data_IF_470273926024
#
_entry.id   IF_470273926024
#
_cell.length_a   1.000
_cell.length_b   1.000
_cell.length_c   1.000
_cell.angle_alpha   90.00
_cell.angle_beta   90.00
_cell.angle_gamma   90.00
#
_symmetry.space_group_name_H-M   'P 1'
#
loop_
_entity.id
_entity.type
_entity.pdbx_description
1 polymer ?
#
# COMPACT_ATOMS: atom_id res chain seq x y z
N UNK A 1 -9.29 16.18 -0.96
CA UNK A 1 -9.75 16.15 -2.92
C UNK A 1 -9.52 17.46 -3.15
N UNK A 2 -10.23 17.65 -4.79
CA UNK A 2 -10.30 18.67 -5.56
C UNK A 2 -11.07 19.33 -5.14
N UNK A 3 -12.21 18.93 -4.83
CA UNK A 3 -13.73 19.25 -4.05
C UNK A 3 -13.82 19.88 -2.56
N UNK A 4 -12.80 20.01 -2.12
CA UNK A 4 -12.51 20.60 -0.76
C UNK A 4 -12.97 19.55 0.10
N UNK A 5 -13.09 18.29 0.25
CA UNK A 5 -13.10 17.16 0.67
C UNK A 5 -12.12 17.27 1.71
N UNK A 6 -11.38 16.87 2.84
CA UNK A 6 -10.15 16.38 3.78
C UNK A 6 -10.51 15.97 4.98
N UNK A 7 -9.75 14.95 5.12
CA UNK A 7 -9.77 14.01 6.40
C UNK A 7 -8.46 13.34 6.46
N UNK A 8 -8.13 12.84 7.54
CA UNK A 8 -6.91 12.13 7.83
C UNK A 8 -7.09 11.43 8.74
N UNK A 9 -6.43 10.40 8.40
CA UNK A 9 -6.45 8.87 8.90
C UNK A 9 -5.45 8.12 9.55
N UNK A 10 -4.76 7.31 10.21
CA UNK A 10 -3.97 6.71 11.15
C UNK A 10 -3.76 5.60 9.58
N UNK A 11 -2.55 5.15 9.66
CA UNK A 11 -2.05 4.00 8.95
C UNK A 11 -0.86 3.66 9.10
N UNK A 12 -0.42 1.91 9.15
CA UNK A 12 0.75 1.32 9.24
C UNK A 12 1.11 0.68 8.32
N UNK A 13 2.01 0.30 7.68
CA UNK A 13 2.97 -0.01 6.79
C UNK A 13 3.36 -1.94 7.04
N UNK A 14 4.03 -2.18 5.87
CA UNK A 14 4.25 -3.33 5.96
C UNK A 14 5.46 -4.11 6.55
N UNK A 15 6.86 -3.06 6.55
CA UNK A 15 7.80 -2.90 7.33
C UNK A 15 8.13 -1.65 8.64
N UNK A 16 9.01 -1.92 9.51
CA UNK A 16 9.73 -0.99 10.10
C UNK A 16 10.90 0.13 9.73
N UNK A 17 11.61 -0.74 8.28
CA UNK A 17 11.73 -0.16 7.64
C UNK A 17 11.66 0.92 6.32
N UNK A 18 11.02 1.78 6.20
CA UNK A 18 10.22 2.71 5.71
C UNK A 18 11.17 3.06 4.17
N UNK A 19 12.25 2.46 3.57
CA UNK A 19 13.01 3.01 2.68
C UNK A 19 12.09 2.13 1.68
N UNK A 20 11.83 2.37 0.62
CA UNK A 20 11.43 1.92 -0.94
C UNK A 20 11.15 0.81 -0.93
N UNK A 21 9.91 0.13 -1.58
CA UNK A 21 10.09 -1.24 -1.74
C UNK A 21 10.78 -1.74 -3.08
N UNK A 22 11.91 -2.70 -3.01
CA UNK A 22 12.70 -3.11 -4.31
C UNK A 22 12.54 -4.59 -4.51
N UNK A 23 11.75 -5.43 -3.92
CA UNK A 23 11.47 -6.69 -4.72
C UNK A 23 10.42 -7.33 -3.86
N UNK A 24 9.38 -8.39 -4.38
CA UNK A 24 9.01 -9.43 -3.33
C UNK A 24 9.50 -9.99 -2.47
N UNK A 25 8.71 -9.81 -1.43
CA UNK A 25 9.04 -10.31 0.00
C UNK A 25 10.16 -9.68 1.06
N UNK A 26 10.15 -8.90 0.30
CA UNK A 26 11.06 -7.71 1.75
C UNK A 26 9.94 -7.15 2.59
N UNK A 27 8.69 -6.91 2.15
CA UNK A 27 7.42 -6.90 3.19
C UNK A 27 8.15 -4.82 3.54
N UNK A 28 8.21 -4.35 2.87
CA UNK A 28 8.37 -2.75 2.51
C UNK A 28 7.37 -2.22 1.09
N UNK A 29 6.68 -1.50 1.74
CA UNK A 29 5.73 -0.80 1.20
C UNK A 29 6.42 0.08 -0.19
N UNK A 30 5.45 0.08 -1.17
CA UNK A 30 6.56 0.86 -2.53
C UNK A 30 6.34 2.64 -1.89
N UNK A 31 7.47 3.29 -2.25
CA UNK A 31 6.87 4.39 -2.89
C UNK A 31 6.52 4.99 -3.73
N UNK A 32 6.23 6.53 -4.35
CA UNK A 32 5.12 6.27 -5.74
C UNK A 32 4.29 6.95 -5.95
N UNK A 33 3.61 7.40 -7.03
CA UNK A 33 2.53 7.61 -7.34
C UNK A 33 1.99 6.62 -8.07
N UNK A 34 0.96 6.25 -7.51
CA UNK A 34 0.07 5.05 -7.81
C UNK A 34 -1.43 5.54 -8.24
N UNK A 35 -2.56 4.51 -8.73
CA UNK A 35 -3.69 4.82 -8.78
C UNK A 35 -4.34 3.30 -8.37
N UNK A 36 -5.96 3.79 -7.66
CA UNK A 36 -6.57 2.57 -7.71
C UNK A 36 -7.17 1.74 -8.72
N UNK A 37 -6.75 1.14 -9.02
CA UNK A 37 -7.08 0.40 -9.89
C UNK A 37 -8.62 -0.42 -9.55
N UNK A 38 -9.17 -1.11 -8.69
CA UNK A 38 -10.01 -1.72 -8.40
C UNK A 38 -10.14 -1.71 -7.15
N UNK A 39 -11.80 -1.66 -6.51
CA UNK A 39 -12.63 -1.89 -5.27
C UNK A 39 -12.86 -3.47 -4.95
N UNK A 40 -12.36 -3.66 -4.56
CA UNK A 40 -13.15 -5.00 -3.96
C UNK A 40 -13.83 -5.46 -2.29
N UNK A 41 -14.01 -6.17 -1.91
CA UNK A 41 -14.25 -7.18 -0.58
C UNK A 41 -13.43 -8.74 -0.72
N UNK A 42 -12.39 -8.41 0.49
CA UNK A 42 -11.45 -9.43 0.16
C UNK A 42 -11.84 -10.56 1.68
N UNK A 43 -12.42 -11.77 0.92
CA UNK A 43 -12.87 -12.34 1.81
C UNK A 43 -12.20 -12.95 3.34
N UNK A 44 -11.16 -12.21 3.39
CA UNK A 44 -10.37 -12.10 4.98
C UNK A 44 -10.25 -10.76 5.50
N UNK A 45 -9.88 -9.69 4.64
CA UNK A 45 -10.17 -8.58 4.96
C UNK A 45 -10.54 -7.28 4.39
N UNK A 46 -12.33 -7.90 4.21
CA UNK A 46 -13.09 -6.79 3.86
C UNK A 46 -13.00 -5.68 2.80
N UNK A 47 -13.33 -4.54 2.80
CA UNK A 47 -13.40 -3.63 1.93
C UNK A 47 -11.55 -3.53 1.42
N UNK A 48 -11.48 -3.41 0.04
CA UNK A 48 -9.63 -3.14 -0.04
C UNK A 48 -9.66 -2.21 -0.89
N UNK A 49 -8.55 -1.48 -1.53
CA UNK A 49 -8.62 -0.53 -2.75
C UNK A 49 -7.28 -1.14 -2.93
N UNK A 50 -7.07 -1.75 -4.54
CA UNK A 50 -5.94 -1.99 -5.26
C UNK A 50 -5.14 -1.45 -5.67
N UNK A 51 -4.60 -1.03 -5.48
CA UNK A 51 -3.49 -0.17 -5.98
C UNK A 51 -2.56 -0.85 -7.33
N UNK A 52 -2.07 0.26 -8.96
CA UNK A 52 -1.57 -0.42 -9.77
C UNK A 52 -0.04 -1.02 -9.67
N UNK A 53 0.18 -1.13 -8.61
CA UNK A 53 2.06 -1.34 -8.56
C UNK A 53 2.21 -3.16 -8.67
N UNK A 54 2.79 -3.27 -9.62
CA UNK A 54 3.74 -2.80 -9.99
C UNK A 54 3.38 -1.54 -11.40
N UNK A 55 3.64 -0.28 -11.25
CA UNK A 55 3.56 0.48 -12.47
C UNK A 55 4.69 0.58 -13.12
N UNK A 56 4.88 1.33 -14.07
CA UNK A 56 5.79 1.91 -15.26
C UNK A 56 6.68 2.60 -14.17
N UNK A 57 6.68 3.34 -13.37
CA UNK A 57 7.54 3.64 -12.44
C UNK A 57 8.44 3.16 -12.16
N UNK A 58 7.37 1.98 -10.83
CA UNK A 58 8.05 0.82 -10.41
C UNK A 58 8.71 0.24 -11.00
N UNK A 59 8.48 -0.33 -12.00
CA UNK A 59 9.20 -1.05 -13.03
C UNK A 59 10.74 -0.64 -13.54
N UNK A 60 10.86 0.73 -14.13
CA UNK A 60 11.64 0.93 -14.25
C UNK A 60 12.46 1.13 -13.08
N UNK A 61 12.57 1.73 -11.90
CA UNK A 61 13.13 1.53 -10.24
C UNK A 61 13.78 -0.53 -10.29
N UNK A 62 12.95 -1.03 -10.67
CA UNK A 62 13.29 -2.46 -10.20
C UNK A 62 14.71 -2.34 -11.45
N UNK A 63 14.14 -2.62 -12.58
CA UNK A 63 15.01 -3.07 -13.36
C UNK A 63 16.87 -2.06 -13.27
N UNK A 64 16.66 -1.08 -12.87
CA UNK A 64 17.70 0.10 -12.63
C UNK A 64 18.63 -0.67 -11.49
N UNK A 65 17.35 -1.40 -10.30
CA UNK A 65 18.51 -1.74 -9.58
C UNK A 65 18.79 -3.13 -9.54
N UNK A 66 18.33 -3.48 -10.64
CA UNK A 66 18.33 -5.42 -10.94
C UNK A 66 20.03 -5.10 -11.72
N UNK A 67 20.52 -3.91 -12.59
CA UNK A 67 21.28 -3.72 -13.84
C UNK A 67 22.48 -3.44 -12.37
N UNK A 68 22.10 -2.12 -11.37
CA UNK A 68 23.07 -2.19 -10.59
C UNK A 68 23.71 -2.92 -9.60
N UNK A 69 23.20 -4.55 -9.44
CA UNK A 69 22.95 -5.33 -8.55
C UNK A 69 22.83 -4.98 -7.01
N UNK A 70 21.63 -4.26 -7.11
CA UNK A 70 21.36 -3.84 -6.04
C UNK A 70 20.22 -5.09 -5.29
N UNK A 71 19.81 -5.60 -6.43
CA UNK A 71 18.75 -6.71 -5.67
C UNK A 71 19.29 -7.84 -6.77
N UNK A 72 18.70 -9.36 -6.24
CA UNK A 72 19.21 -10.31 -6.77
C UNK A 72 18.96 -10.46 -8.35
N UNK A 73 19.21 -11.05 -9.49
CA UNK A 73 19.03 -11.26 -10.48
C UNK A 73 17.57 -12.03 -10.61
N UNK A 74 17.46 -13.14 -9.90
CA UNK A 74 16.33 -14.15 -9.74
C UNK A 74 14.90 -13.53 -8.85
N UNK A 75 15.39 -12.11 -8.31
CA UNK A 75 14.25 -11.13 -7.61
C UNK A 75 13.10 -11.07 -8.97
N UNK A 76 11.67 -10.84 -7.81
CA UNK A 76 10.68 -10.58 -8.61
C UNK A 76 10.44 -9.29 -8.21
N UNK A 77 9.71 -8.32 -9.30
CA UNK A 77 8.87 -7.30 -8.36
C UNK A 77 7.86 -7.27 -7.21
N UNK A 78 6.64 -8.18 -7.59
CA UNK A 78 5.56 -8.46 -6.62
C UNK A 78 5.21 -8.25 -7.44
N UNK A 79 3.65 -7.95 -6.44
CA UNK A 79 2.30 -7.38 -7.00
C UNK A 79 1.25 -7.12 -5.27
N UNK A 80 -0.05 -6.80 -6.03
CA UNK A 80 -0.88 -6.96 -4.99
C UNK A 80 -0.80 -6.15 -3.22
N UNK A 81 -0.24 -4.64 -3.99
CA UNK A 81 -0.26 -3.74 -2.94
C UNK A 81 -1.87 -2.74 -2.98
N UNK A 82 -1.90 -2.81 -1.73
CA UNK A 82 -3.54 -2.44 -1.53
C UNK A 82 -3.41 -1.46 -0.05
N UNK A 83 -4.68 -0.80 -0.10
CA UNK A 83 -5.17 -0.44 1.40
C UNK A 83 -6.29 -0.91 1.75
N UNK A 84 -5.85 -1.68 2.83
CA UNK A 84 -7.07 -2.25 3.71
C UNK A 84 -6.85 -2.36 5.10
N UNK A 85 -7.86 -2.84 5.69
CA UNK A 85 -8.22 -2.94 7.02
C UNK A 85 -7.46 -3.87 7.77
N UNK A 86 -6.93 -3.44 9.20
CA UNK A 86 -7.47 -4.62 10.45
C UNK A 86 -8.31 -5.17 10.64
N UNK A 87 -8.02 -6.13 11.56
CA UNK A 87 -9.01 -7.08 12.02
C UNK A 87 -9.83 -5.77 12.63
N UNK A 88 -11.38 -6.09 13.47
CA UNK A 88 -11.98 -4.93 14.09
C UNK A 88 -10.99 -5.31 15.65
N UNK A 89 -10.87 -6.35 15.86
CA UNK A 89 -9.61 -6.52 17.37
C UNK A 89 -8.42 -6.36 17.43
N UNK A 90 -8.14 -5.91 16.16
CA UNK A 90 -6.37 -5.48 15.97
C UNK A 90 -6.11 -3.74 15.39
N UNK A 91 -7.57 -3.51 16.10
CA UNK A 91 -7.27 -1.67 15.42
C UNK A 91 -5.58 -0.97 16.17
N UNK A 92 -5.47 -1.61 17.28
CA UNK A 92 -4.65 -1.41 18.40
C UNK A 92 -2.88 -1.36 17.18
N UNK A 93 -3.39 -2.20 16.63
CA UNK A 93 -1.58 -2.07 15.92
C UNK A 93 -1.36 -0.47 14.86
N UNK A 94 -2.80 -0.06 14.71
CA UNK A 94 -2.60 1.26 14.11
C UNK A 94 -2.58 2.01 15.00
N UNK A 95 -3.22 2.55 16.09
CA UNK A 95 -2.70 3.20 17.35
C UNK A 95 -1.42 3.14 17.81
N UNK A 96 -1.03 1.99 17.83
CA UNK A 96 0.68 2.01 17.96
C UNK A 96 1.62 2.08 17.14
N UNK A 97 1.15 2.50 16.00
CA UNK A 97 2.35 2.55 14.81
C UNK A 97 3.04 1.13 14.55
N UNK A 98 2.27 0.24 14.76
CA UNK A 98 2.82 -1.32 14.59
C UNK A 98 2.36 -1.64 13.03
N UNK A 99 3.62 -1.79 12.48
CA UNK A 99 4.17 -2.27 11.05
C UNK A 99 3.71 -3.17 11.08
N UNK A 100 2.61 -4.01 10.38
CA UNK A 100 2.29 -5.61 10.16
C UNK A 100 2.08 -6.57 8.86
N UNK A 101 2.08 -5.52 7.78
CA UNK A 101 1.41 -5.93 6.54
C UNK A 101 2.76 -6.71 5.55
N UNK A 102 2.82 -7.52 4.77
CA UNK A 102 3.75 -7.62 4.02
C UNK A 102 3.96 -6.55 2.50
N UNK A 103 4.10 -5.63 3.05
CA UNK A 103 3.84 -4.37 1.72
C UNK A 103 2.47 -3.19 1.82
N UNK A 104 1.52 -3.78 1.85
CA UNK A 104 0.14 -3.04 1.87
C UNK A 104 0.29 -2.02 3.06
N UNK A 105 -0.87 -0.73 2.96
CA UNK A 105 -1.07 0.20 3.65
C UNK A 105 -2.21 -0.43 4.65
N UNK A 106 -2.34 -0.34 5.81
CA UNK A 106 -3.51 -0.65 6.89
C UNK A 106 -4.16 0.62 7.35
N UNK A 107 -5.09 0.91 7.21
CA UNK A 107 -5.75 1.46 8.32
C UNK A 107 -6.71 0.76 8.95
N UNK A 108 -7.38 1.24 10.30
CA UNK A 108 -8.71 1.22 11.10
C UNK A 108 -9.92 0.33 10.40
N UNK A 109 -10.15 -0.58 10.73
CA UNK A 109 -11.27 -0.88 10.62
C UNK A 109 -12.54 -0.16 10.45
N UNK A 110 -12.61 0.48 11.32
CA UNK A 110 -14.05 1.31 11.32
C UNK A 110 -13.68 2.49 9.99
N UNK A 111 -12.45 3.15 10.24
CA UNK A 111 -12.12 4.19 9.10
C UNK A 111 -11.95 3.44 7.91
N UNK A 112 -11.44 2.55 7.43
CA UNK A 112 -11.67 1.93 5.50
C UNK A 112 -13.24 1.60 5.62
N UNK A 113 -13.74 1.97 6.06
CA UNK A 113 -15.56 1.76 5.32
C UNK A 113 -15.60 3.36 4.63
N UNK A 114 -14.94 4.02 5.58
CA UNK A 114 -15.43 5.54 4.94
C UNK A 114 -14.42 5.68 3.81
N UNK A 115 -13.23 5.54 3.98
CA UNK A 115 -12.19 5.55 2.84
C UNK A 115 -12.57 4.66 1.74
N UNK A 116 -13.25 3.43 1.69
CA UNK A 116 -13.92 2.85 0.61
C UNK A 116 -15.30 3.39 -0.21
N UNK A 117 -16.06 3.95 0.74
CA UNK A 117 -17.17 4.91 0.18
C UNK A 117 -16.67 5.80 -0.60
N UNK A 118 -15.80 6.56 -0.51
CA UNK A 118 -14.96 8.10 -0.64
C UNK A 118 -14.49 7.84 -1.91
N UNK A 119 -13.51 7.25 -2.44
CA UNK A 119 -12.74 7.03 -2.88
C UNK A 119 -13.12 5.99 -4.43
N UNK A 120 -13.75 6.77 -5.34
CA UNK A 120 -13.24 5.92 -6.42
C UNK A 120 -11.85 5.43 -7.27
N UNK A 121 -12.77 4.25 -8.31
CA UNK A 121 -11.30 3.79 -8.88
C UNK A 121 -10.60 5.05 -9.26
N UNK A 122 -9.22 4.98 -9.63
CA UNK A 122 -8.71 6.21 -10.83
C UNK A 122 -8.35 7.40 -9.87
N UNK A 123 -8.64 7.14 -8.81
CA UNK A 123 -8.18 8.02 -7.27
C UNK A 123 -6.63 7.86 -7.34
N UNK A 124 -5.50 9.07 -7.60
CA UNK A 124 -3.91 9.02 -7.81
C UNK A 124 -3.72 8.84 -6.23
N UNK A 125 -3.23 8.42 -5.52
CA UNK A 125 -2.30 7.41 -4.65
C UNK A 125 -0.67 8.01 -4.59
N UNK A 126 -0.28 8.99 -3.61
CA UNK A 126 0.98 9.03 -3.22
C UNK A 126 1.57 8.22 -1.93
N UNK A 127 2.58 7.62 -2.15
CA UNK A 127 2.96 7.07 -0.72
C UNK A 127 4.56 7.75 -0.66
N UNK A 128 4.94 7.80 0.47
CA UNK A 128 6.22 9.12 0.36
C UNK A 128 6.29 8.73 1.62
N UNK A 129 7.78 8.42 2.58
CA UNK A 129 8.27 8.11 3.85
C UNK A 129 8.88 10.03 4.41
#
# INVERSE_FOLDING_TARGET
>A
DDEGWYATYPIVFGSKDLSDKMKEGDKKTPDGNFKVILKKIHPKWGPELLLDYPNNESIQKFNIRKAEGLIPKKARIGNGIAIHATRPQEEWAVDNFYNWTDGCVSVKYTEMKDLYSYIPVGTKVTIRQ
#
